data_IF_362416337616
#
_entry.id   IF_362416337616
#
_cell.length_a   1.000
_cell.length_b   1.000
_cell.length_c   1.000
_cell.angle_alpha   90.00
_cell.angle_beta   90.00
_cell.angle_gamma   90.00
#
_symmetry.space_group_name_H-M   'P 1'
#
loop_
_entity.id
_entity.type
_entity.pdbx_description
1 polymer ?
#
# COMPACT_ATOMS: atom_id res chain seq x y z
N UNK A 1 48.04 -1.70 -17.16
CA UNK A 1 46.52 -1.66 -17.68
C UNK A 1 45.47 -2.39 -16.65
N UNK A 2 44.81 -1.27 -15.75
CA UNK A 2 44.21 -1.64 -14.47
C UNK A 2 42.65 -1.74 -15.20
N UNK A 3 41.64 -3.00 -15.75
CA UNK A 3 40.47 -2.59 -16.04
C UNK A 3 39.35 -2.19 -14.93
N UNK A 4 39.06 -1.16 -14.39
CA UNK A 4 37.93 -0.96 -13.53
C UNK A 4 36.91 -1.43 -14.11
N UNK A 5 36.49 -2.17 -13.34
CA UNK A 5 34.89 -2.92 -13.27
C UNK A 5 33.86 -1.99 -12.28
N UNK A 6 33.08 -1.07 -13.67
CA UNK A 6 31.69 -0.86 -13.44
C UNK A 6 31.04 -1.54 -12.93
N UNK A 7 30.83 -1.55 -11.64
CA UNK A 7 29.91 -2.39 -10.99
C UNK A 7 28.03 -1.14 -11.46
N UNK A 8 26.96 -1.34 -11.91
CA UNK A 8 25.89 -1.10 -12.05
C UNK A 8 25.25 -1.50 -11.31
N UNK A 9 24.74 -0.61 -10.14
CA UNK A 9 23.99 -0.63 -9.23
C UNK A 9 22.69 -0.33 -10.22
N UNK A 10 21.70 -1.02 -9.80
CA UNK A 10 20.58 -1.07 -10.16
C UNK A 10 20.10 -0.40 -8.75
N UNK A 11 19.49 0.93 -8.99
CA UNK A 11 18.86 1.29 -8.32
C UNK A 11 17.28 0.81 -8.15
N UNK A 12 16.79 1.09 -6.97
CA UNK A 12 15.51 0.19 -6.31
C UNK A 12 14.11 1.41 -7.67
N UNK A 13 13.69 0.80 -8.38
CA UNK A 13 12.72 1.59 -9.10
C UNK A 13 11.71 2.30 -8.20
N UNK A 14 11.96 3.15 -7.94
CA UNK A 14 10.60 4.42 -6.98
C UNK A 14 9.66 3.98 -7.87
N UNK A 15 8.97 3.43 -7.10
CA UNK A 15 7.32 2.71 -7.62
C UNK A 15 6.89 4.23 -8.36
N UNK A 16 6.37 4.38 -9.17
CA UNK A 16 5.65 5.50 -10.20
C UNK A 16 4.13 5.38 -9.38
N UNK A 17 3.88 6.44 -8.80
CA UNK A 17 2.27 6.86 -7.98
C UNK A 17 1.23 6.45 -8.98
N UNK A 18 0.85 5.00 -8.67
CA UNK A 18 -0.27 4.57 -9.48
C UNK A 18 -1.43 5.08 -9.00
N UNK A 19 -2.41 5.19 -9.98
CA UNK A 19 -3.78 6.12 -9.45
C UNK A 19 -5.13 5.40 -8.85
N UNK A 20 -4.24 4.88 -7.12
CA UNK A 20 -5.07 4.98 -5.78
C UNK A 20 -6.44 5.86 -5.99
N UNK A 21 -7.50 5.05 -6.44
CA UNK A 21 -8.98 6.28 -5.68
C UNK A 21 -9.84 5.29 -5.00
N UNK A 22 -10.38 5.84 -4.10
CA UNK A 22 -11.56 5.25 -3.44
C UNK A 22 -12.81 4.81 -4.55
N UNK A 23 -13.27 3.41 -3.63
CA UNK A 23 -14.42 2.87 -4.95
C UNK A 23 -15.82 3.81 -4.01
N UNK A 24 -16.73 3.60 -4.78
CA UNK A 24 -18.46 4.09 -4.01
C UNK A 24 -18.58 3.24 -2.95
N UNK A 25 -18.62 3.83 -1.81
CA UNK A 25 -19.20 2.61 -0.68
C UNK A 25 -20.84 2.58 -0.42
N UNK A 26 -20.69 1.41 -0.01
CA UNK A 26 -22.35 1.17 -0.25
C UNK A 26 -23.12 1.77 1.59
N UNK A 27 -22.28 2.40 2.47
CA UNK A 27 -22.69 3.37 3.17
C UNK A 27 -21.95 4.05 3.52
N UNK A 28 -22.09 5.41 3.43
CA UNK A 28 -20.93 6.98 3.92
C UNK A 28 -21.63 7.89 5.02
N UNK A 29 -20.41 8.20 5.31
CA UNK A 29 -20.70 9.00 6.79
C UNK A 29 -20.13 10.44 6.25
N UNK A 30 -20.49 11.64 7.05
CA UNK A 30 -19.73 12.75 6.82
C UNK A 30 -18.62 12.44 7.39
N UNK A 31 -17.48 11.53 7.75
CA UNK A 31 -16.12 11.26 7.71
C UNK A 31 -15.43 10.23 6.83
N UNK A 32 -16.67 9.86 6.23
CA UNK A 32 -15.74 8.70 5.08
C UNK A 32 -14.96 9.80 4.00
N UNK A 33 -15.55 11.20 3.74
CA UNK A 33 -15.08 11.95 2.42
C UNK A 33 -13.49 12.37 3.64
N UNK A 34 -13.72 12.70 4.60
CA UNK A 34 -12.39 13.46 5.48
C UNK A 34 -11.09 12.58 5.64
N UNK A 35 -11.36 11.05 5.90
CA UNK A 35 -9.85 10.59 5.56
C UNK A 35 -8.62 10.17 4.55
N UNK A 36 -7.77 11.13 5.28
CA UNK A 36 -6.30 11.60 4.61
C UNK A 36 -5.77 10.67 4.40
N UNK A 37 -5.64 10.26 3.02
CA UNK A 37 -4.44 9.37 1.96
C UNK A 37 -3.53 8.47 3.16
N UNK A 38 -2.89 9.33 2.84
CA UNK A 38 -1.21 9.53 3.43
C UNK A 38 -1.32 8.92 4.91
N UNK A 39 -2.32 9.22 5.95
CA UNK A 39 -2.03 9.27 6.89
C UNK A 39 -3.22 8.94 7.60
N UNK A 40 -4.25 8.02 7.42
CA UNK A 40 -5.77 7.79 7.91
C UNK A 40 -5.78 7.17 9.32
N UNK A 41 -5.06 6.96 9.98
CA UNK A 41 -4.52 7.24 11.55
C UNK A 41 -3.68 8.08 11.80
N UNK A 42 -3.83 9.56 12.38
CA UNK A 42 -3.22 10.37 12.83
C UNK A 42 -2.08 9.79 14.16
N UNK A 43 -1.24 9.71 14.58
CA UNK A 43 -0.70 9.71 16.03
C UNK A 43 -1.78 10.44 17.08
N UNK A 44 -1.82 9.16 17.37
CA UNK A 44 -2.80 9.14 19.75
C UNK A 44 -1.10 10.20 19.74
N UNK A 45 -1.27 11.34 20.87
CA UNK A 45 -0.19 12.17 21.27
C UNK A 45 0.20 10.65 22.94
N UNK A 46 1.33 10.18 22.82
CA UNK A 46 1.30 9.41 23.84
C UNK A 46 2.97 10.41 23.96
N UNK A 47 3.43 11.16 24.35
CA UNK A 47 4.11 12.43 24.70
C UNK A 47 5.85 11.61 25.24
N UNK A 48 5.10 10.43 26.18
CA UNK A 48 6.07 9.54 26.82
C UNK A 48 6.72 8.45 25.94
N UNK A 49 6.02 7.90 25.08
CA UNK A 49 6.11 6.81 24.79
C UNK A 49 6.57 6.93 23.37
N UNK A 50 7.10 8.34 22.54
CA UNK A 50 7.68 8.73 20.87
C UNK A 50 8.97 8.00 20.75
N UNK A 51 8.55 7.11 19.96
CA UNK A 51 9.97 6.56 19.47
C UNK A 51 11.03 7.26 18.34
N UNK A 52 11.99 7.90 18.47
CA UNK A 52 12.36 8.78 17.84
C UNK A 52 12.68 7.82 15.95
N UNK A 53 13.18 6.87 15.82
CA UNK A 53 13.43 5.81 14.87
C UNK A 53 11.97 5.48 14.30
N UNK A 54 11.02 5.71 14.44
CA UNK A 54 9.83 5.10 14.30
C UNK A 54 9.09 5.71 12.70
N UNK A 55 8.80 4.92 11.92
CA UNK A 55 7.95 5.31 10.57
C UNK A 55 7.03 4.82 10.53
N UNK A 56 6.26 5.27 10.00
CA UNK A 56 4.79 4.43 8.95
C UNK A 56 4.75 4.26 8.26
N UNK A 57 4.36 2.95 7.87
CA UNK A 57 4.58 2.37 6.29
C UNK A 57 2.83 2.80 5.81
N UNK A 58 1.78 3.19 6.28
CA UNK A 58 1.16 3.46 6.08
C UNK A 58 0.95 4.28 4.65
N UNK A 59 0.03 3.95 3.48
CA UNK A 59 -0.02 4.23 1.89
C UNK A 59 -0.37 3.46 1.09
N UNK A 60 0.01 4.27 -0.27
CA UNK A 60 -0.39 2.89 -1.13
C UNK A 60 0.71 2.17 -1.47
N UNK A 61 0.30 0.82 -1.49
CA UNK A 61 0.90 -0.16 -1.81
C UNK A 61 0.84 -1.11 -2.83
N UNK A 62 1.79 -1.90 -4.22
CA UNK A 62 1.41 -2.38 -5.26
C UNK A 62 0.97 -3.61 -4.57
N UNK A 63 -0.26 -4.80 -5.12
CA UNK A 63 -0.92 -5.37 -4.62
C UNK A 63 -1.50 -6.28 -5.74
N UNK A 64 -1.15 -7.86 -5.84
CA UNK A 64 -1.22 -8.63 -6.36
C UNK A 64 -2.23 -9.56 -5.80
N UNK A 65 -3.26 -10.34 -6.03
CA UNK A 65 -4.01 -11.69 -5.43
C UNK A 65 -3.31 -12.90 -6.46
N UNK A 66 -3.31 -13.64 -5.99
CA UNK A 66 -2.83 -15.31 -6.57
C UNK A 66 -3.44 -16.37 -5.66
N UNK A 67 -3.17 -17.31 -6.85
CA UNK A 67 -4.04 -19.04 -6.29
C UNK A 67 -2.93 -19.20 -5.28
N UNK A 68 -3.78 -19.70 -4.32
CA UNK A 68 -3.01 -20.62 -2.98
C UNK A 68 -1.40 -20.89 -3.37
N UNK A 69 -1.31 -21.91 -4.30
CA UNK A 69 0.15 -22.28 -4.23
C UNK A 69 0.58 -21.69 -5.81
N UNK A 70 0.60 -20.35 -5.59
CA UNK A 70 1.55 -19.69 -6.64
C UNK A 70 2.38 -19.09 -6.30
N UNK A 71 3.79 -19.35 -6.35
CA UNK A 71 4.95 -18.45 -6.19
C UNK A 71 4.72 -17.03 -5.98
N UNK A 72 5.65 -15.90 -5.73
CA UNK A 72 5.92 -14.45 -5.68
C UNK A 72 5.07 -14.53 -6.90
N UNK A 73 4.13 -13.28 -7.34
CA UNK A 73 3.80 -12.76 -8.72
C UNK A 73 5.31 -12.29 -9.33
N UNK A 74 5.17 -12.10 -10.59
CA UNK A 74 6.54 -11.24 -11.17
C UNK A 74 5.92 -9.98 -11.79
N UNK A 75 4.75 -9.61 -10.83
CA UNK A 75 3.57 -8.58 -11.63
C UNK A 75 2.74 -7.91 -10.49
N UNK A 76 2.74 -6.89 -10.23
CA UNK A 76 1.16 -6.00 -9.30
C UNK A 76 0.22 -5.34 -10.26
N UNK A 77 -0.26 -5.87 -10.41
CA UNK A 77 -1.28 -5.06 -11.25
C UNK A 77 -2.31 -4.38 -10.59
N UNK A 78 -3.01 -3.95 -9.10
CA UNK A 78 -3.25 -3.60 -8.49
C UNK A 78 -2.71 -2.35 -7.22
N UNK A 79 -3.40 -1.36 -6.35
CA UNK A 79 -2.98 -1.00 -6.08
C UNK A 79 -3.92 -0.96 -4.61
N UNK A 80 -3.27 -1.06 -3.40
CA UNK A 80 -3.97 -0.89 -2.11
C UNK A 80 -3.54 0.36 -1.55
N UNK A 81 -4.81 1.27 -0.56
CA UNK A 81 -4.82 1.56 0.26
C UNK A 81 -4.34 1.14 2.00
N UNK A 82 -3.57 0.73 2.51
CA UNK A 82 -2.83 0.43 4.03
C UNK A 82 -3.41 1.71 4.90
N UNK A 83 -4.18 1.22 5.67
CA UNK A 83 -4.22 -0.08 6.45
C UNK A 83 -6.19 -0.29 6.06
N UNK A 84 -6.60 -0.36 4.91
CA UNK A 84 -7.55 -0.74 4.83
C UNK A 84 -8.34 -2.40 4.03
N UNK A 85 -8.92 -3.08 4.86
CA UNK A 85 -9.09 -4.40 3.68
C UNK A 85 -9.30 -4.20 2.90
N UNK A 86 -8.82 -5.16 1.59
CA UNK A 86 -9.48 -5.27 -0.02
C UNK A 86 -10.58 -5.28 -0.19
N UNK A 87 -11.47 -5.88 0.91
CA UNK A 87 -13.09 -5.68 0.74
C UNK A 87 -13.68 -4.19 0.58
N UNK A 88 -12.98 -3.58 1.79
CA UNK A 88 -13.17 -1.83 1.81
C UNK A 88 -13.09 -0.75 0.39
N UNK A 89 -14.39 -0.05 0.45
CA UNK A 89 -14.72 0.85 -0.57
C UNK A 89 -12.95 2.10 -0.43
N UNK A 90 -12.68 2.34 1.10
CA UNK A 90 -11.25 2.73 1.00
C UNK A 90 -10.18 2.22 0.87
N UNK A 91 -10.04 0.79 0.73
CA UNK A 91 -8.86 0.02 -0.01
C UNK A 91 -8.62 0.77 -1.38
N UNK A 92 -9.60 1.43 -1.98
CA UNK A 92 -9.58 1.26 -3.80
C UNK A 92 -9.47 -0.21 -4.43
N UNK A 93 -9.80 -1.66 -3.55
CA UNK A 93 -10.53 -2.57 -4.63
C UNK A 93 -11.30 -3.28 -4.13
N UNK A 94 -12.18 -2.79 -2.98
CA UNK A 94 -13.52 -3.31 -3.09
C UNK A 94 -13.86 -4.46 -3.58
N UNK A 95 -13.04 -5.53 -3.21
CA UNK A 95 -13.60 -7.02 -3.41
C UNK A 95 -13.19 -8.03 -2.55
N UNK A 96 -14.44 -8.97 -2.71
CA UNK A 96 -14.27 -10.51 -1.60
C UNK A 96 -12.97 -10.91 -2.45
N UNK A 97 -11.66 -11.28 -1.47
CA UNK A 97 -10.74 -12.36 -1.88
C UNK A 97 -11.48 -14.07 -1.17
N UNK A 98 -11.50 -14.78 -2.15
CA UNK A 98 -11.97 -16.29 -1.87
C UNK A 98 -10.92 -17.14 -1.56
N UNK A 99 -10.81 -18.65 -1.43
CA UNK A 99 -9.62 -19.80 -2.01
C UNK A 99 -9.46 -19.66 -3.46
N UNK A 100 -9.96 -19.38 -4.31
CA UNK A 100 -10.11 -19.52 -5.68
C UNK A 100 -9.98 -18.60 -6.57
N UNK A 101 -9.36 -17.26 -6.11
CA UNK A 101 -8.83 -16.16 -6.54
C UNK A 101 -7.45 -16.63 -6.09
#
# INVERSE_FOLDING_TARGET
>A
MAIALVGTGTAPAAAAPAAWEPKPAPMTTPWTNSVPVDKPLPEYPRPQLTRPDWTNLNGIWDFAVTGRDAGQPATFPEQIRVPFVAESALSGIQRRITEND
#
